data_IF_862453595853
#
_entry.id   IF_862453595853
#
_cell.length_a   1.000
_cell.length_b   1.000
_cell.length_c   1.000
_cell.angle_alpha   90.00
_cell.angle_beta   90.00
_cell.angle_gamma   90.00
#
_symmetry.space_group_name_H-M   'P 1'
#
loop_
_entity.id
_entity.type
_entity.pdbx_description
1 polymer ?
#
# COMPACT_ATOMS: atom_id res chain seq x y z
N UNK A 1 -9.32 13.45 -28.37
CA UNK A 1 -8.58 12.50 -27.54
C UNK A 1 -8.99 11.72 -26.49
N UNK A 2 -9.14 10.53 -26.46
CA UNK A 2 -9.54 9.57 -26.41
C UNK A 2 -9.20 9.25 -24.23
N UNK A 3 -10.19 8.71 -23.62
CA UNK A 3 -9.59 9.19 -22.28
C UNK A 3 -8.32 8.43 -21.57
N UNK A 4 -8.22 7.29 -22.59
CA UNK A 4 -6.71 6.13 -22.20
C UNK A 4 -5.39 7.26 -22.99
N UNK A 5 -5.38 7.57 -23.91
CA UNK A 5 -4.35 9.00 -24.03
C UNK A 5 -4.18 10.26 -22.95
N UNK A 6 -5.23 10.78 -22.60
CA UNK A 6 -5.19 11.57 -21.45
C UNK A 6 -4.27 10.93 -20.01
N UNK A 7 -5.09 9.67 -19.77
CA UNK A 7 -4.64 9.23 -19.07
C UNK A 7 -3.39 8.53 -19.14
N UNK A 8 -2.70 8.17 -19.82
CA UNK A 8 -1.49 8.04 -20.37
C UNK A 8 -0.40 9.51 -20.28
N UNK A 9 -0.86 10.27 -20.56
CA UNK A 9 0.10 11.55 -20.74
C UNK A 9 -0.38 11.78 -19.12
N UNK A 10 -0.72 11.63 -18.22
CA UNK A 10 -0.83 12.17 -17.10
C UNK A 10 0.14 11.19 -15.96
N UNK A 11 -0.12 10.07 -16.43
CA UNK A 11 0.98 8.84 -15.66
C UNK A 11 2.55 9.27 -16.16
N UNK A 12 2.88 9.72 -17.42
CA UNK A 12 3.66 10.11 -18.36
C UNK A 12 3.91 11.46 -17.02
N UNK A 13 3.52 12.47 -16.84
CA UNK A 13 3.67 13.60 -16.52
C UNK A 13 4.50 13.14 -14.86
N UNK A 14 3.50 12.16 -14.36
CA UNK A 14 4.35 12.26 -12.78
C UNK A 14 5.28 11.19 -12.67
N UNK A 15 5.60 10.13 -13.68
CA UNK A 15 7.27 9.35 -13.89
C UNK A 15 8.17 10.64 -13.97
N UNK A 16 7.78 11.30 -15.26
CA UNK A 16 8.82 12.18 -15.29
C UNK A 16 9.13 13.49 -14.22
N UNK A 17 8.22 13.70 -13.69
CA UNK A 17 8.50 14.69 -12.20
C UNK A 17 9.40 13.45 -11.45
N UNK A 18 8.95 12.06 -11.07
CA UNK A 18 9.84 11.36 -9.55
C UNK A 18 11.19 10.87 -10.61
N UNK A 19 11.23 11.15 -11.78
CA UNK A 19 13.30 11.10 -12.21
C UNK A 19 13.87 12.32 -11.75
N UNK A 20 13.26 13.04 -11.57
CA UNK A 20 13.95 14.79 -11.44
C UNK A 20 13.75 15.01 -10.30
N UNK A 21 13.31 14.15 -9.04
CA UNK A 21 12.64 14.58 -7.63
C UNK A 21 13.47 15.70 -7.19
N UNK A 22 14.70 14.87 -6.82
CA UNK A 22 16.12 14.67 -6.31
C UNK A 22 16.12 16.51 -6.89
N UNK A 23 15.80 17.21 -7.81
CA UNK A 23 16.10 18.34 -8.48
C UNK A 23 15.18 19.60 -8.32
N UNK A 24 13.84 18.88 -7.83
CA UNK A 24 12.84 19.77 -7.53
C UNK A 24 13.01 20.85 -6.28
N UNK A 25 12.40 22.30 -5.94
CA UNK A 25 11.57 22.34 -4.83
C UNK A 25 10.77 23.15 -5.08
N UNK A 26 9.77 22.88 -3.81
CA UNK A 26 8.91 22.76 -3.74
C UNK A 26 8.26 24.00 -2.31
N UNK A 27 7.26 24.96 -2.73
CA UNK A 27 6.97 25.78 -1.56
C UNK A 27 6.03 25.19 -1.32
N UNK A 28 6.63 25.54 0.20
CA UNK A 28 4.96 25.31 1.26
C UNK A 28 3.72 26.35 1.29
N UNK A 29 2.48 25.88 0.77
CA UNK A 29 1.48 26.45 0.67
C UNK A 29 0.90 27.15 2.07
N UNK A 30 1.81 26.72 2.92
CA UNK A 30 1.13 27.34 4.26
C UNK A 30 2.12 28.19 4.92
N UNK A 31 3.54 27.87 4.91
CA UNK A 31 4.60 28.68 5.22
C UNK A 31 5.89 29.20 5.00
N UNK A 32 5.90 28.82 3.29
CA UNK A 32 6.61 28.99 2.02
C UNK A 32 7.66 28.69 2.08
N UNK A 33 8.00 27.53 3.22
CA UNK A 33 9.42 27.63 3.27
C UNK A 33 9.91 26.59 1.97
N UNK A 34 10.57 26.45 1.19
CA UNK A 34 11.08 25.78 -0.52
C UNK A 34 11.75 24.68 0.19
N UNK A 35 11.21 23.71 0.36
CA UNK A 35 11.68 22.06 0.83
C UNK A 35 12.36 21.18 -0.64
N UNK A 36 13.33 20.95 -0.53
CA UNK A 36 13.82 19.65 -1.56
C UNK A 36 13.22 18.21 -1.51
N UNK A 37 12.46 18.25 -3.45
CA UNK A 37 11.96 16.86 -3.44
C UNK A 37 10.60 16.89 -2.93
N UNK A 38 10.06 15.74 -3.57
CA UNK A 38 8.35 15.55 -2.97
C UNK A 38 8.37 15.24 -2.32
N UNK A 39 8.80 14.06 -1.55
CA UNK A 39 8.79 13.28 -0.09
C UNK A 39 9.39 14.60 1.01
N UNK A 40 10.23 15.10 1.04
CA UNK A 40 10.30 15.90 2.31
C UNK A 40 9.33 17.09 1.81
N UNK A 41 8.78 17.20 1.13
CA UNK A 41 7.55 18.13 1.02
C UNK A 41 6.31 17.84 1.66
N UNK A 42 6.04 16.56 1.35
CA UNK A 42 4.86 15.31 1.91
C UNK A 42 5.15 15.70 3.53
N UNK A 43 6.50 15.53 3.43
CA UNK A 43 6.99 15.28 5.27
C UNK A 43 6.78 16.49 5.94
N UNK A 44 7.22 17.40 5.65
CA UNK A 44 6.96 18.58 6.11
C UNK A 44 5.51 19.38 6.20
N UNK A 45 4.60 19.10 5.38
CA UNK A 45 3.05 19.60 5.77
C UNK A 45 2.96 18.40 7.11
N UNK A 46 3.39 17.06 7.05
CA UNK A 46 2.91 16.12 7.79
C UNK A 46 3.52 16.61 9.65
N UNK A 47 4.82 16.98 9.17
CA UNK A 47 5.61 17.45 10.61
C UNK A 47 5.64 18.12 11.06
N UNK A 48 5.62 19.46 10.14
CA UNK A 48 5.50 20.85 10.65
C UNK A 48 4.12 21.58 10.89
N UNK A 49 2.99 20.89 10.04
CA UNK A 49 1.75 21.40 9.99
C UNK A 49 0.62 20.42 10.49
N UNK A 50 0.88 19.23 10.70
CA UNK A 50 -0.06 18.16 10.91
C UNK A 50 -0.84 17.76 10.00
N UNK A 51 -0.75 18.29 8.58
CA UNK A 51 -1.63 18.26 7.61
C UNK A 51 -1.10 17.48 6.53
N UNK A 52 -1.54 16.20 5.95
CA UNK A 52 -2.10 15.24 5.07
C UNK A 52 -2.50 15.40 3.70
N UNK A 53 -1.61 16.10 2.42
CA UNK A 53 -2.08 15.94 1.47
C UNK A 53 -2.00 15.07 0.95
N UNK A 54 -3.02 14.79 -0.24
CA UNK A 54 -3.07 14.13 -1.34
C UNK A 54 -1.78 13.41 -1.43
N UNK A 55 -1.34 12.17 -2.03
CA UNK A 55 -0.19 11.92 -2.00
C UNK A 55 0.29 12.11 -3.94
N UNK A 56 1.76 12.80 -3.73
CA UNK A 56 2.19 13.55 -5.38
C UNK A 56 2.10 12.63 -6.17
N UNK A 57 2.27 11.34 -6.57
CA UNK A 57 2.21 10.56 -7.22
C UNK A 57 1.00 10.00 -7.25
N UNK A 58 -0.36 10.43 -6.87
CA UNK A 58 -1.62 10.73 -7.36
C UNK A 58 -2.04 11.78 -8.07
N UNK A 59 -1.11 13.41 -8.30
CA UNK A 59 -1.55 14.38 -8.60
C UNK A 59 -0.20 14.29 -9.93
N UNK A 60 -1.18 14.32 -10.96
CA UNK A 60 -0.97 14.91 -12.38
C UNK A 60 -0.30 15.97 -12.43
N UNK A 61 -1.11 17.02 -12.51
CA UNK A 61 -0.35 18.67 -12.17
C UNK A 61 -0.39 19.41 -10.86
N UNK A 62 1.01 18.48 -10.15
CA UNK A 62 1.72 19.04 -8.68
C UNK A 62 1.41 20.85 -8.94
N UNK A 63 1.53 21.33 -9.71
CA UNK A 63 1.73 22.85 -9.43
C UNK A 63 0.52 23.79 -9.74
N UNK A 64 -0.20 23.35 -10.45
CA UNK A 64 -1.53 23.41 -10.13
C UNK A 64 -2.16 23.08 -9.17
N UNK A 65 -2.40 22.05 -8.82
CA UNK A 65 -2.52 21.61 -7.16
C UNK A 65 -2.25 22.74 -6.16
N UNK A 66 -1.13 22.78 -5.87
CA UNK A 66 -0.35 23.40 -5.15
C UNK A 66 -1.08 24.44 -5.23
N UNK A 67 -0.73 25.33 -6.34
CA UNK A 67 -1.51 26.99 -6.88
C UNK A 67 -2.71 26.83 -6.22
N UNK A 68 -3.74 25.76 -6.49
CA UNK A 68 -5.01 26.18 -5.95
C UNK A 68 -5.32 25.72 -5.16
N UNK A 69 -4.45 24.88 -3.77
CA UNK A 69 -4.80 24.80 -2.45
C UNK A 69 -4.15 26.17 -1.93
N UNK A 70 -3.02 26.72 -2.45
CA UNK A 70 -2.62 27.82 -1.77
C UNK A 70 -3.62 29.07 -1.80
N UNK A 71 -4.24 29.40 -3.08
CA UNK A 71 -5.55 30.14 -3.51
C UNK A 71 -6.96 30.00 -2.23
N UNK A 72 -7.24 28.73 -2.13
CA UNK A 72 -8.28 28.14 -1.01
C UNK A 72 -7.60 28.98 0.29
N UNK A 73 -6.45 28.29 0.49
CA UNK A 73 -5.56 28.89 1.58
C UNK A 73 -5.56 30.80 2.60
N UNK A 74 -5.38 31.34 1.22
CA UNK A 74 -5.21 32.70 0.82
C UNK A 74 -6.13 33.18 -0.34
N UNK A 75 -7.56 33.23 -0.32
CA UNK A 75 -7.47 34.05 -1.33
C UNK A 75 -7.55 35.44 -1.56
N UNK A 76 -7.78 35.86 -2.83
CA UNK A 76 -7.17 36.83 -3.44
C UNK A 76 -7.67 38.19 -2.70
N UNK A 77 -7.10 39.14 -2.09
CA UNK A 77 -7.54 40.10 -1.69
C UNK A 77 -7.94 40.30 -0.25
N UNK A 78 -7.58 38.53 0.72
CA UNK A 78 -7.44 38.42 1.81
C UNK A 78 -6.07 37.97 2.46
N UNK A 79 -5.69 38.98 3.64
CA UNK A 79 -4.91 38.84 4.52
C UNK A 79 -4.96 37.61 5.55
N UNK A 80 -6.14 36.94 5.69
CA UNK A 80 -6.26 35.59 6.77
C UNK A 80 -6.09 34.78 6.04
N UNK A 81 -6.00 33.30 6.68
CA UNK A 81 -6.12 32.16 6.45
C UNK A 81 -7.32 31.47 5.96
N UNK A 82 -7.35 30.31 5.37
CA UNK A 82 -9.18 29.81 5.30
C UNK A 82 -8.80 28.56 5.32
N UNK A 83 -9.37 27.80 6.11
CA UNK A 83 -9.32 26.21 6.21
C UNK A 83 -9.69 26.20 4.94
N UNK A 84 -8.97 25.07 3.95
CA UNK A 84 -9.35 24.69 2.43
C UNK A 84 -10.58 23.74 2.33
N UNK A 85 -10.91 23.12 3.52
CA UNK A 85 -12.26 22.38 3.99
C UNK A 85 -13.31 22.90 4.19
N UNK A 86 -13.58 23.31 4.76
CA UNK A 86 -14.36 24.07 5.30
C UNK A 86 -14.77 26.02 5.20
N UNK A 87 -13.29 26.57 4.89
CA UNK A 87 -13.78 28.06 4.26
C UNK A 87 -13.53 28.97 5.41
N UNK A 88 -13.09 28.68 7.04
CA UNK A 88 -13.71 29.55 8.21
C UNK A 88 -12.12 30.36 8.34
N UNK A 89 -12.20 31.55 8.26
CA UNK A 89 -10.97 32.34 8.56
C UNK A 89 -10.21 32.24 9.62
N UNK A 90 -8.96 31.88 9.89
CA UNK A 90 -8.08 31.43 10.87
C UNK A 90 -7.17 33.00 10.75
N UNK A 91 -6.60 33.54 11.61
CA UNK A 91 -5.82 34.52 12.08
C UNK A 91 -4.21 34.21 12.03
N UNK A 92 -3.99 33.62 11.15
CA UNK A 92 -2.14 32.77 11.22
C UNK A 92 -2.26 31.41 10.74
N UNK A 93 -1.23 31.22 10.40
CA UNK A 93 -0.51 29.95 10.23
C UNK A 93 -0.88 29.19 11.40
N UNK A 94 -0.66 29.22 12.67
CA UNK A 94 -0.72 28.60 13.58
C UNK A 94 -1.99 28.49 14.47
N UNK A 95 -2.72 29.98 14.28
CA UNK A 95 -4.61 29.36 13.57
C UNK A 95 -5.22 28.38 13.19
N UNK A 96 -4.86 28.26 11.78
CA UNK A 96 -5.05 27.08 10.69
C UNK A 96 -4.70 25.62 11.09
N UNK A 97 -3.48 25.67 11.84
CA UNK A 97 -3.48 24.54 11.93
C UNK A 97 -3.45 23.84 13.00
N UNK A 98 -3.96 24.54 14.26
CA UNK A 98 -4.80 24.18 15.55
C UNK A 98 -6.19 24.10 15.13
N UNK A 99 -6.73 25.07 14.23
CA UNK A 99 -8.63 24.71 13.92
C UNK A 99 -8.55 23.07 13.17
N UNK A 100 -7.14 23.00 12.14
CA UNK A 100 -7.29 21.84 11.13
C UNK A 100 -7.46 20.50 11.89
N UNK A 101 -6.44 20.56 13.04
CA UNK A 101 -6.36 19.45 14.00
C UNK A 101 -7.49 19.27 15.06
N UNK A 102 -8.20 20.31 15.46
CA UNK A 102 -9.38 20.64 16.75
C UNK A 102 -10.75 19.76 15.79
N UNK A 103 -10.67 20.01 14.29
CA UNK A 103 -12.13 19.63 13.91
C UNK A 103 -11.57 18.44 12.44
N UNK A 104 -10.14 17.92 12.65
CA UNK A 104 -10.01 16.50 11.82
C UNK A 104 -9.49 17.01 10.40
N UNK A 105 -9.71 18.63 10.48
CA UNK A 105 -9.71 19.10 8.61
C UNK A 105 -7.92 18.97 8.28
N UNK A 106 -7.45 17.92 8.69
CA UNK A 106 -5.57 17.59 8.84
C UNK A 106 -5.37 17.14 7.25
N UNK A 107 -6.64 16.48 6.67
CA UNK A 107 -6.74 15.57 5.41
C UNK A 107 -7.17 16.48 4.12
N UNK A 108 -5.66 16.93 2.99
CA UNK A 108 -6.69 17.65 2.21
C UNK A 108 -5.94 16.99 0.60
N UNK A 109 -7.23 16.34 0.55
CA UNK A 109 -6.92 15.29 -0.85
C UNK A 109 -8.73 15.64 -1.55
N UNK A 110 -8.83 15.19 -2.48
CA UNK A 110 -9.83 15.57 -3.59
C UNK A 110 -11.13 14.95 -2.94
N UNK A 111 -11.48 14.18 -1.93
CA UNK A 111 -12.57 13.61 -1.00
C UNK A 111 -12.94 14.87 0.03
N UNK A 112 -12.16 15.66 0.68
CA UNK A 112 -12.02 16.88 1.79
C UNK A 112 -12.35 18.09 1.05
N UNK A 113 -11.80 17.92 -0.10
CA UNK A 113 -11.62 19.75 -0.79
C UNK A 113 -12.14 18.92 -2.27
N UNK A 114 -13.32 18.71 -2.68
CA UNK A 114 -13.46 18.34 -4.21
C UNK A 114 -12.70 18.91 -5.34
N UNK A 115 -12.31 20.51 -5.19
CA UNK A 115 -11.97 20.79 -5.79
C UNK A 115 -11.10 21.18 -6.59
N UNK A 116 -9.87 20.00 -5.93
CA UNK A 116 -8.81 19.12 -6.27
C UNK A 116 -8.81 18.03 -7.31
N UNK A 117 -10.15 17.42 -7.17
CA UNK A 117 -10.28 16.31 -8.14
C UNK A 117 -9.01 16.46 -9.84
N UNK A 118 -9.18 18.21 -10.18
CA UNK A 118 -9.44 17.86 -12.08
C UNK A 118 -7.54 17.97 -11.92
N UNK A 119 -6.77 17.97 -10.68
CA UNK A 119 -5.09 18.15 -10.58
C UNK A 119 -5.29 16.61 -10.32
N UNK A 120 -5.53 15.75 -9.79
CA UNK A 120 -5.27 14.04 -9.72
C UNK A 120 -5.75 13.55 -10.93
N UNK A 121 -4.75 12.05 -11.41
CA UNK A 121 -4.86 11.05 -11.56
C UNK A 121 -6.57 10.67 -11.73
N UNK A 122 -7.24 10.20 -10.92
CA UNK A 122 -8.18 9.50 -10.55
C UNK A 122 -9.46 10.91 -11.56
N UNK A 123 -9.43 11.74 -11.81
CA UNK A 123 -10.60 12.53 -12.08
C UNK A 123 -10.03 11.96 -13.89
N UNK A 124 -9.97 11.73 -14.34
CA UNK A 124 -9.40 11.33 -15.98
C UNK A 124 -9.77 9.80 -16.03
N UNK A 125 -10.07 9.17 -15.06
CA UNK A 125 -11.29 7.90 -14.64
C UNK A 125 -12.40 8.14 -14.34
N UNK A 126 -13.42 8.87 -14.15
CA UNK A 126 -13.98 9.55 -13.70
C UNK A 126 -15.08 9.67 -15.16
N UNK A 127 -15.17 8.69 -15.67
CA UNK A 127 -16.06 8.51 -16.31
C UNK A 127 -17.32 7.35 -16.18
N UNK A 128 -18.31 8.13 -15.57
CA UNK A 128 -19.34 7.02 -14.58
C UNK A 128 -19.02 6.51 -13.77
N UNK A 129 -18.72 6.80 -12.36
CA UNK A 129 -19.60 5.71 -11.41
C UNK A 129 -19.60 6.97 -10.42
N UNK A 130 -21.04 6.88 -9.64
CA UNK A 130 -21.34 7.29 -8.61
C UNK A 130 -21.28 5.98 -7.62
N UNK A 131 -20.62 5.95 -6.87
CA UNK A 131 -20.56 5.27 -5.25
C UNK A 131 -20.51 6.43 -4.22
N UNK A 132 -21.48 6.09 -3.51
CA UNK A 132 -22.00 6.43 -2.09
C UNK A 132 -20.82 5.86 -1.04
N UNK A 133 -20.68 6.19 0.09
CA UNK A 133 -20.39 6.25 1.29
C UNK A 133 -19.99 4.69 1.85
N UNK A 134 -19.04 4.30 2.82
CA UNK A 134 -19.09 3.94 4.03
C UNK A 134 -18.38 4.49 5.06
N UNK A 135 -18.95 5.18 5.98
CA UNK A 135 -18.07 6.40 6.81
C UNK A 135 -18.17 5.35 8.15
N UNK A 136 -16.52 4.97 8.79
CA UNK A 136 -15.88 4.68 9.78
C UNK A 136 -15.35 5.46 10.51
N UNK A 137 -15.90 6.20 11.48
CA UNK A 137 -15.18 7.20 12.16
C UNK A 137 -14.77 6.29 13.66
N UNK A 138 -13.95 6.69 14.12
CA UNK A 138 -13.55 6.44 15.81
C UNK A 138 -11.93 5.43 16.30
N UNK A 139 -10.82 5.61 16.22
CA UNK A 139 -10.25 5.80 17.46
C UNK A 139 -9.45 6.64 17.66
N UNK A 140 -9.97 6.86 19.53
CA UNK A 140 -8.88 7.87 19.70
C UNK A 140 -7.27 7.60 20.16
N UNK A 141 -7.01 9.25 20.28
CA UNK A 141 -6.04 9.94 20.62
C UNK A 141 -5.11 8.73 21.94
N UNK A 142 -4.00 8.71 21.48
CA UNK A 142 -2.89 8.67 22.93
C UNK A 142 -1.74 9.35 22.73
N UNK A 143 -1.54 10.61 22.71
CA UNK A 143 0.00 11.05 23.62
C UNK A 143 0.64 10.25 23.92
N UNK A 144 1.66 10.21 23.04
CA UNK A 144 3.05 9.93 23.31
C UNK A 144 4.08 11.07 23.15
N UNK A 145 4.91 11.52 23.90
CA UNK A 145 5.64 12.61 24.35
C UNK A 145 6.78 12.26 23.87
N UNK A 146 7.97 12.67 23.38
CA UNK A 146 9.57 12.98 23.43
C UNK A 146 10.19 11.78 22.36
N UNK A 147 11.08 11.78 21.24
CA UNK A 147 12.28 11.89 21.50
C UNK A 147 12.88 12.82 20.32
N UNK A 148 14.02 13.57 20.90
CA UNK A 148 14.78 14.31 20.04
C UNK A 148 16.11 13.18 19.64
N UNK A 149 16.17 12.88 18.63
CA UNK A 149 17.72 13.21 17.84
C UNK A 149 18.19 13.88 16.83
N UNK A 150 19.03 14.39 17.32
CA UNK A 150 20.30 15.38 16.83
C UNK A 150 21.07 14.31 16.15
N UNK A 151 21.61 14.88 14.66
CA UNK A 151 23.05 14.51 14.24
C UNK A 151 23.47 12.91 14.38
N UNK A 152 23.58 12.55 13.12
CA UNK A 152 24.53 11.55 12.84
C UNK A 152 25.69 10.88 13.28
N UNK A 153 24.85 9.35 13.63
CA UNK A 153 25.97 8.71 13.99
C UNK A 153 25.17 7.39 12.90
N UNK A 154 26.44 6.76 12.12
CA UNK A 154 26.02 5.48 11.72
C UNK A 154 25.71 4.26 12.54
N UNK A 155 24.33 4.01 12.91
CA UNK A 155 23.98 2.98 13.95
C UNK A 155 23.63 2.32 12.66
N UNK A 156 23.98 1.03 12.45
CA UNK A 156 23.15 -0.43 11.52
C UNK A 156 22.26 -0.09 12.60
N UNK A 157 21.03 0.29 11.83
CA UNK A 157 19.48 0.24 12.19
C UNK A 157 19.32 -1.06 11.71
N UNK A 158 19.08 -2.06 12.64
CA UNK A 158 18.40 -3.46 12.48
C UNK A 158 17.45 -3.63 12.49
N UNK A 159 16.65 -2.74 11.15
CA UNK A 159 15.59 -2.89 11.31
C UNK A 159 14.47 -4.38 11.11
N UNK A 160 13.73 -4.02 12.61
CA UNK A 160 13.35 -4.74 13.49
C UNK A 160 12.20 -5.17 12.27
N UNK A 161 11.92 -6.38 12.23
CA UNK A 161 11.45 -7.46 11.14
C UNK A 161 10.21 -7.47 11.54
N UNK A 162 8.82 -7.26 10.83
CA UNK A 162 7.72 -6.28 11.76
C UNK A 162 7.04 -8.04 11.72
N UNK A 163 6.54 -8.49 12.37
CA UNK A 163 5.41 -9.44 12.44
C UNK A 163 4.27 -9.88 11.80
N UNK A 164 4.23 -10.86 10.81
CA UNK A 164 3.03 -11.31 10.12
C UNK A 164 1.67 -11.28 11.04
N UNK A 165 0.57 -11.63 10.05
CA UNK A 165 -0.50 -12.17 10.65
C UNK A 165 -0.58 -13.47 10.07
N UNK A 166 -1.24 -14.34 10.84
CA UNK A 166 -1.25 -16.21 10.54
C UNK A 166 -2.41 -15.72 9.16
N UNK A 167 -2.44 -17.11 7.98
CA UNK A 167 -3.34 -16.93 7.30
C UNK A 167 -4.76 -16.87 7.73
N UNK A 168 -4.68 -18.15 8.55
CA UNK A 168 -5.97 -18.35 9.44
C UNK A 168 -6.15 -18.17 10.67
N UNK A 169 -5.65 -17.37 10.83
CA UNK A 169 -6.16 -17.21 12.49
C UNK A 169 -5.51 -15.90 12.94
N UNK A 170 -5.95 -14.96 14.04
CA UNK A 170 -5.45 -13.40 14.35
C UNK A 170 -4.73 -13.75 15.32
N UNK A 171 -3.29 -14.75 14.77
CA UNK A 171 -2.08 -14.56 15.44
C UNK A 171 -0.91 -13.80 14.47
N UNK A 172 -0.30 -12.83 15.38
CA UNK A 172 0.75 -12.30 14.69
C UNK A 172 1.86 -13.11 15.02
N UNK A 173 3.19 -13.21 14.27
CA UNK A 173 4.16 -13.82 14.13
C UNK A 173 5.05 -13.65 13.42
N UNK A 174 6.88 -13.54 13.70
CA UNK A 174 8.13 -13.46 12.77
C UNK A 174 8.13 -14.71 12.38
N UNK A 175 7.26 -15.47 12.51
CA UNK A 175 7.19 -16.92 12.15
C UNK A 175 6.25 -17.83 11.72
N UNK A 176 5.08 -16.74 10.81
CA UNK A 176 3.81 -17.19 10.47
C UNK A 176 4.09 -18.72 10.05
N UNK A 177 4.82 -19.32 8.98
CA UNK A 177 5.37 -20.52 8.45
C UNK A 177 5.34 -21.37 9.52
N UNK A 178 6.15 -21.55 11.24
CA UNK A 178 6.14 -22.28 11.40
C UNK A 178 4.62 -22.13 12.51
N UNK A 179 4.02 -21.08 13.12
CA UNK A 179 2.77 -21.50 13.63
C UNK A 179 1.85 -21.96 12.65
N UNK A 180 1.72 -21.80 11.55
CA UNK A 180 1.08 -22.30 11.07
C UNK A 180 1.00 -24.13 10.82
N UNK A 181 2.35 -24.68 11.17
CA UNK A 181 2.70 -26.23 11.24
C UNK A 181 2.39 -26.51 12.61
N UNK A 182 1.96 -25.59 13.07
CA UNK A 182 2.01 -26.19 14.99
C UNK A 182 0.99 -25.89 15.51
N UNK A 183 -0.14 -24.96 15.13
CA UNK A 183 -0.92 -24.56 15.91
C UNK A 183 -2.24 -25.08 14.70
N UNK A 184 -1.87 -24.58 13.43
CA UNK A 184 -3.17 -24.91 11.89
C UNK A 184 -2.82 -26.68 11.74
N UNK A 185 -1.43 -27.35 11.87
CA UNK A 185 -1.33 -28.63 10.59
C UNK A 185 -1.03 -28.00 9.66
N UNK A 186 -1.03 -27.08 9.16
CA UNK A 186 -1.02 -26.66 7.65
C UNK A 186 0.26 -26.08 7.18
N UNK A 187 1.30 -26.64 6.65
CA UNK A 187 2.19 -26.49 5.90
C UNK A 187 2.74 -25.70 4.15
N UNK A 188 2.03 -24.53 4.70
CA UNK A 188 1.66 -23.47 3.72
C UNK A 188 3.27 -23.87 2.40
N UNK A 189 4.08 -23.74 2.58
CA UNK A 189 5.24 -24.07 1.78
C UNK A 189 5.40 -25.36 1.09
N UNK A 190 5.48 -26.56 1.68
CA UNK A 190 4.54 -28.20 0.92
C UNK A 190 3.64 -27.91 0.08
N UNK A 191 2.37 -27.12 0.75
CA UNK A 191 1.25 -27.19 -0.16
C UNK A 191 1.28 -26.63 -0.90
N UNK A 192 1.84 -25.12 -1.25
CA UNK A 192 1.89 -24.39 -2.54
C UNK A 192 2.89 -25.15 -3.73
N UNK A 193 3.72 -25.87 -3.10
CA UNK A 193 4.69 -26.26 -4.28
C UNK A 193 4.47 -27.95 -4.68
N UNK A 194 3.14 -28.11 -4.01
CA UNK A 194 2.14 -29.21 -5.47
C UNK A 194 1.42 -29.06 -4.91
N UNK A 195 1.06 -27.63 -5.52
CA UNK A 195 -0.50 -27.22 -6.38
C UNK A 195 -0.04 -27.29 -7.66
N UNK A 196 -0.56 -27.51 -8.55
CA UNK A 196 -0.05 -27.62 -9.83
C UNK A 196 -0.71 -26.39 -10.47
N UNK A 197 -1.59 -25.76 -10.28
CA UNK A 197 -1.75 -24.59 -10.71
C UNK A 197 -0.43 -23.13 -10.41
N UNK A 198 0.86 -23.40 -9.54
CA UNK A 198 1.44 -22.57 -9.19
C UNK A 198 2.51 -22.65 -9.91
N UNK A 199 2.72 -21.67 -10.72
CA UNK A 199 3.94 -21.32 -11.94
C UNK A 199 4.84 -19.93 -11.12
N UNK A 200 4.59 -19.49 -10.76
CA UNK A 200 4.92 -17.88 -10.17
C UNK A 200 5.00 -17.23 -8.86
N UNK A 201 5.81 -15.93 -8.36
CA UNK A 201 5.62 -15.41 -7.42
C UNK A 201 3.71 -14.68 -6.97
N UNK A 202 3.36 -14.27 -8.49
CA UNK A 202 1.98 -14.17 -9.33
C UNK A 202 1.02 -14.90 -8.18
N UNK A 203 1.00 -16.12 -8.58
CA UNK A 203 0.29 -17.57 -7.90
C UNK A 203 0.31 -17.31 -6.44
N UNK A 204 1.26 -17.18 -5.88
CA UNK A 204 1.29 -17.27 -4.87
C UNK A 204 0.46 -16.17 -4.04
N UNK A 205 0.59 -15.24 -4.35
CA UNK A 205 0.09 -13.63 -3.55
C UNK A 205 -1.48 -14.10 -3.75
N UNK A 206 -1.69 -14.51 -5.12
CA UNK A 206 -2.91 -14.76 -5.64
C UNK A 206 -3.93 -15.57 -4.28
N UNK A 207 -2.90 -16.86 -3.89
CA UNK A 207 -3.45 -17.62 -3.39
C UNK A 207 -3.47 -17.30 -1.54
N UNK A 208 -2.40 -16.25 -1.52
CA UNK A 208 -2.82 -15.64 -0.08
C UNK A 208 -3.67 -14.64 0.13
N UNK A 209 -3.88 -14.13 -1.10
CA UNK A 209 -5.28 -13.06 -1.17
C UNK A 209 -6.20 -14.12 -0.86
N UNK A 210 -7.10 -14.76 -1.80
CA UNK A 210 -7.61 -15.20 -1.49
C UNK A 210 -8.20 -16.73 -0.04
N UNK A 211 -6.88 -16.94 0.44
CA UNK A 211 -7.10 -17.22 1.51
C UNK A 211 -7.56 -16.14 2.77
N UNK A 212 -6.96 -15.01 2.44
CA UNK A 212 -7.68 -14.20 3.28
C UNK A 212 -8.82 -13.77 3.76
N UNK A 213 -9.24 -13.53 2.45
CA UNK A 213 -10.54 -13.22 1.56
C UNK A 213 -11.97 -14.23 2.38
N UNK A 214 -11.21 -15.58 2.41
CA UNK A 214 -12.14 -16.57 2.27
C UNK A 214 -11.93 -16.70 4.25
N UNK A 215 -11.36 -16.93 4.88
CA UNK A 215 -10.96 -16.59 6.10
C UNK A 215 -12.09 -15.56 6.74
N UNK A 216 -12.25 -14.10 6.51
CA UNK A 216 -12.74 -13.33 6.83
C UNK A 216 -14.15 -13.37 6.20
N UNK A 217 -14.57 -14.25 5.51
CA UNK A 217 -15.47 -14.47 4.94
C UNK A 217 -16.46 -15.58 5.46
N UNK A 218 -15.65 -16.32 6.38
CA UNK A 218 -15.87 -17.65 7.01
C UNK A 218 -16.08 -18.92 5.41
N UNK A 219 -15.64 -18.82 4.53
CA UNK A 219 -15.85 -19.49 3.34
C UNK A 219 -15.01 -20.32 2.88
N UNK A 220 -14.66 -21.33 2.13
CA UNK A 220 -13.93 -22.82 1.79
C UNK A 220 -12.84 -22.25 0.94
N UNK A 221 -11.74 -22.48 0.90
CA UNK A 221 -10.61 -21.13 0.15
C UNK A 221 -10.90 -22.36 -0.86
N UNK A 222 -10.72 -24.01 -0.96
CA UNK A 222 -11.00 -24.50 -2.26
C UNK A 222 -11.93 -24.49 -3.23
N UNK A 223 -12.93 -24.23 -3.44
CA UNK A 223 -14.14 -23.96 -4.13
C UNK A 223 -14.52 -22.21 -4.16
N UNK A 224 -13.10 -21.34 -3.87
CA UNK A 224 -13.35 -19.84 -3.71
C UNK A 224 -13.59 -19.80 -5.67
N UNK A 225 -14.92 -18.97 -5.52
CA UNK A 225 -15.50 -18.24 -6.61
C UNK A 225 -16.22 -19.53 -7.45
N UNK A 226 -16.07 -20.73 -7.27
CA UNK A 226 -17.56 -21.91 -7.60
C UNK A 226 -18.71 -22.09 -6.69
N UNK A 227 -19.47 -22.24 -7.48
CA UNK A 227 -21.14 -22.44 -7.32
C UNK A 227 -21.55 -24.42 -7.53
N UNK A 228 -20.50 -24.74 -7.08
CA UNK A 228 -21.02 -26.61 -6.96
C UNK A 228 -21.21 -26.96 -5.92
N UNK A 229 -22.30 -28.02 -6.27
CA UNK A 229 -23.06 -29.14 -4.65
C UNK A 229 -22.07 -29.31 -3.86
N UNK A 230 -20.63 -29.82 -4.47
CA UNK A 230 -19.59 -29.73 -3.12
C UNK A 230 -19.39 -28.33 -2.43
N UNK A 231 -19.47 -27.09 -3.10
CA UNK A 231 -19.00 -25.88 -2.06
C UNK A 231 -20.21 -25.28 -1.39
N UNK A 232 -21.86 -25.72 -1.94
CA UNK A 232 -22.71 -25.53 -0.58
C UNK A 232 -22.78 -26.41 0.29
N UNK A 233 -22.30 -28.01 0.20
CA UNK A 233 -21.67 -28.88 1.29
C UNK A 233 -20.79 -28.41 2.16
N UNK A 234 -19.62 -27.57 1.60
CA UNK A 234 -18.94 -26.87 2.32
C UNK A 234 -19.31 -25.66 3.22
N UNK A 235 -19.64 -24.65 2.57
CA UNK A 235 -20.58 -23.62 2.68
C UNK A 235 -21.81 -24.47 4.52
N UNK A 236 -22.72 -25.36 4.39
CA UNK A 236 -23.56 -25.68 5.26
C UNK A 236 -22.16 -26.53 6.72
N UNK A 237 -21.39 -27.22 6.13
CA UNK A 237 -20.67 -27.76 7.60
C UNK A 237 -19.93 -26.45 8.01
N UNK A 238 -19.32 -25.39 7.15
CA UNK A 238 -18.75 -24.32 8.29
C UNK A 238 -19.43 -23.14 8.85
N UNK A 239 -20.70 -23.10 8.02
CA UNK A 239 -21.88 -22.85 8.93
C UNK A 239 -22.44 -23.25 10.07
N UNK A 240 -22.24 -24.45 10.48
CA UNK A 240 -22.77 -25.49 11.55
C UNK A 240 -21.48 -25.62 12.04
N UNK A 241 -20.21 -25.60 11.71
CA UNK A 241 -19.43 -25.02 13.18
C UNK A 241 -18.15 -23.76 12.73
N UNK A 242 -17.19 -24.32 12.01
CA UNK A 242 -16.49 -23.27 11.83
C UNK A 242 -15.41 -23.43 10.53
N UNK A 243 -14.79 -22.37 9.99
CA UNK A 243 -14.01 -22.86 8.86
C UNK A 243 -12.22 -23.50 9.41
N UNK A 244 -12.04 -23.21 10.46
CA UNK A 244 -10.96 -24.27 11.06
C UNK A 244 -11.06 -25.54 11.20
N UNK A 245 -12.93 -25.46 12.14
CA UNK A 245 -12.90 -26.93 12.40
C UNK A 245 -13.08 -27.82 11.35
N UNK A 246 -13.31 -27.19 9.71
CA UNK A 246 -13.78 -27.75 8.47
C UNK A 246 -12.31 -27.95 7.71
N UNK A 247 -10.93 -27.06 7.98
CA UNK A 247 -10.09 -27.42 7.51
C UNK A 247 -9.25 -28.32 8.55
N UNK A 248 -9.23 -28.27 9.36
CA UNK A 248 -8.97 -29.46 10.34
C UNK A 248 -9.45 -30.99 9.61
N UNK A 249 -10.38 -31.00 9.13
CA UNK A 249 -11.21 -32.46 8.60
C UNK A 249 -11.03 -32.65 7.13
N UNK A 250 -10.94 -31.65 6.52
CA UNK A 250 -10.45 -31.33 4.78
C UNK A 250 -9.32 -30.46 4.81
N UNK A 251 -7.80 -31.24 5.13
CA UNK A 251 -6.53 -30.20 5.33
C UNK A 251 -6.22 -29.65 3.46
N UNK A 252 -6.88 -30.25 2.59
CA UNK A 252 -6.36 -30.00 0.91
C UNK A 252 -7.16 -28.26 0.89
N UNK A 253 -8.48 -28.38 1.30
CA UNK A 253 -9.05 -27.28 1.44
C UNK A 253 -8.77 -25.90 1.55
N UNK A 254 -7.36 -25.59 2.47
CA UNK A 254 -6.66 -24.86 2.83
C UNK A 254 -6.43 -24.07 1.81
N UNK A 255 -6.10 -24.67 0.60
CA UNK A 255 -5.59 -23.69 -1.22
C UNK A 255 -6.44 -23.79 -1.81
N UNK A 256 -7.15 -22.77 -2.39
CA UNK A 256 -8.26 -22.43 -3.67
C UNK A 256 -7.44 -23.94 -4.74
N UNK A 257 -8.67 -24.58 -5.00
CA UNK A 257 -8.29 -25.58 -6.11
C UNK A 257 -7.28 -25.04 -7.78
N UNK A 258 -8.28 -23.83 -7.79
CA UNK A 258 -7.28 -23.39 -9.02
C UNK A 258 -7.29 -21.30 -8.85
N UNK A 259 -6.75 -21.65 -9.08
CA UNK A 259 -5.81 -19.88 -9.20
C UNK A 259 -6.04 -19.40 -10.59
N UNK A 260 -6.92 -18.47 -10.11
CA UNK A 260 -7.82 -16.70 -11.42
C UNK A 260 -6.33 -16.74 -11.76
N UNK A 261 -6.54 -16.48 -13.27
CA UNK A 261 -5.39 -15.61 -13.67
C UNK A 261 -5.38 -13.69 -13.76
N UNK A 262 -6.85 -13.38 -13.23
CA UNK A 262 -7.32 -12.29 -12.98
C UNK A 262 -6.74 -11.35 -12.25
N UNK A 263 -6.28 -10.14 -12.28
CA UNK A 263 -5.50 -8.64 -11.19
C UNK A 263 -6.47 -8.67 -10.10
N UNK A 264 -7.00 -9.08 -10.09
CA UNK A 264 -8.06 -8.75 -9.00
C UNK A 264 -7.69 -9.25 -7.49
N UNK A 265 -7.22 -10.41 -7.48
CA UNK A 265 -7.02 -11.59 -6.57
C UNK A 265 -4.81 -11.38 -6.25
N UNK A 266 -4.50 -10.11 -6.85
CA UNK A 266 -3.32 -9.59 -6.53
C UNK A 266 -3.25 -8.10 -5.81
N UNK A 267 -4.33 -7.70 -5.80
CA UNK A 267 -4.98 -6.59 -4.86
C UNK A 267 -4.77 -7.34 -3.20
N UNK A 268 -3.43 -6.61 -2.19
CA UNK A 268 -3.31 -7.06 -1.18
C UNK A 268 -4.65 -6.84 -0.31
N UNK A 269 -4.93 -8.16 0.57
CA UNK A 269 -6.36 -7.47 1.56
C UNK A 269 -6.19 -6.70 3.06
N UNK A 270 -4.37 -6.89 2.84
CA UNK A 270 -3.75 -6.34 4.15
C UNK A 270 -3.09 -4.63 3.65
N UNK A 271 -2.84 -3.91 3.34
CA UNK A 271 -2.17 -2.89 3.12
C UNK A 271 -0.79 -2.96 4.15
N UNK A 272 0.54 -3.27 3.04
CA UNK A 272 1.75 -3.10 3.63
C UNK A 272 2.30 -5.10 4.32
N UNK A 273 1.18 -6.18 3.38
CA UNK A 273 1.04 -7.39 3.79
C UNK A 273 2.32 -7.38 3.64
N UNK A 274 3.19 -8.33 5.40
CA UNK A 274 4.44 -8.48 6.19
C UNK A 274 4.80 -10.09 5.38
N UNK A 275 3.44 -11.17 5.25
CA UNK A 275 3.56 -12.29 4.90
C UNK A 275 3.83 -12.85 4.04
N UNK A 276 3.29 -12.10 2.94
CA UNK A 276 3.72 -11.38 1.50
C UNK A 276 4.83 -11.37 1.28
N UNK A 277 5.50 -10.21 1.63
CA UNK A 277 6.75 -9.55 1.80
C UNK A 277 7.87 -10.39 2.04
N UNK A 278 7.43 -11.71 3.11
CA UNK A 278 8.45 -12.62 3.68
C UNK A 278 8.46 -13.69 2.93
N UNK A 279 7.32 -13.81 2.63
CA UNK A 279 7.42 -15.46 1.35
C UNK A 279 8.30 -14.80 -0.04
N UNK A 280 8.29 -14.01 -0.40
CA UNK A 280 8.38 -13.17 -1.63
C UNK A 280 10.08 -12.99 -1.37
N UNK A 281 10.50 -12.07 -0.58
CA UNK A 281 11.68 -12.07 -0.21
C UNK A 281 12.50 -12.83 0.34
N UNK A 282 12.24 -13.77 1.64
CA UNK A 282 12.71 -14.59 1.70
C UNK A 282 13.01 -15.87 1.20
N UNK A 283 12.04 -16.16 -0.38
CA UNK A 283 12.59 -17.71 -1.19
C UNK A 283 12.55 -18.94 -0.83
N UNK A 284 11.18 -18.56 0.41
CA UNK A 284 11.05 -19.92 0.92
C UNK A 284 9.93 -21.38 -0.27
N UNK A 285 9.54 -20.35 -1.14
CA UNK A 285 9.18 -21.41 -2.40
C UNK A 285 10.00 -21.35 -3.78
N UNK A 286 10.56 -22.70 -4.09
CA UNK A 286 11.27 -22.31 -5.43
C UNK A 286 10.22 -22.87 -6.61
N UNK A 287 10.51 -22.34 -8.03
CA UNK A 287 9.70 -22.34 -9.00
C UNK A 287 10.72 -23.28 -9.57
N UNK A 288 10.40 -24.12 -10.25
CA UNK A 288 10.57 -25.37 -10.80
C UNK A 288 11.45 -24.48 -12.34
N UNK A 289 13.24 -24.71 -12.67
CA UNK A 289 13.36 -24.18 -13.50
C UNK A 289 13.14 -24.17 -15.03
N UNK A 290 12.14 -24.54 -15.39
CA UNK A 290 11.00 -25.08 -16.83
C UNK A 290 10.20 -24.68 -16.57
N UNK A 291 9.92 -23.13 -16.55
CA UNK A 291 8.97 -22.40 -17.61
C UNK A 291 9.25 -20.82 -17.12
N UNK A 292 10.62 -20.94 -16.51
CA UNK A 292 10.95 -19.44 -17.70
C UNK A 292 12.02 -19.71 -18.89
N UNK A 293 11.07 -19.56 -20.11
CA UNK A 293 11.35 -19.46 -21.08
C UNK A 293 11.10 -17.46 -21.23
N UNK A 294 12.09 -16.89 -20.69
CA UNK A 294 12.24 -15.55 -21.40
C UNK A 294 12.38 -15.86 -22.65
N UNK A 295 11.20 -15.19 -23.53
CA UNK A 295 11.07 -15.45 -24.37
C UNK A 295 10.06 -13.94 -24.96
N UNK A 296 11.13 -13.08 -24.71
CA UNK A 296 11.13 -11.27 -24.55
C UNK A 296 12.38 -11.09 -25.65
N UNK A 297 13.10 -11.14 -25.82
CA UNK A 297 14.46 -10.13 -26.28
C UNK A 297 15.50 -10.23 -25.43
N UNK A 298 16.62 -10.36 -26.14
CA UNK A 298 17.57 -10.32 -25.56
C UNK A 298 18.14 -9.26 -25.79
N UNK A 299 18.61 -7.95 -24.98
CA UNK A 299 18.41 -6.51 -25.42
C UNK A 299 17.38 -5.26 -24.68
N UNK A 300 17.54 -5.40 -23.47
CA UNK A 300 17.51 -4.41 -22.34
C UNK A 300 17.85 -5.00 -20.93
N UNK A 301 19.19 -4.60 -20.60
CA UNK A 301 19.58 -4.71 -19.22
C UNK A 301 18.96 -3.89 -18.57
N UNK A 302 17.57 -3.94 -17.65
CA UNK A 302 17.31 -2.96 -17.22
C UNK A 302 18.27 -2.98 -15.45
N UNK A 303 19.38 -2.24 -15.39
CA UNK A 303 20.06 -2.31 -14.36
C UNK A 303 19.45 -2.20 -12.90
N UNK A 304 18.67 -3.62 -12.58
CA UNK A 304 18.62 -3.54 -10.77
C UNK A 304 18.79 -3.28 -10.45
N UNK A 305 18.61 -1.77 -9.47
CA UNK A 305 19.81 -1.56 -8.42
C UNK A 305 20.01 -2.15 -7.55
N UNK A 306 21.22 -2.23 -7.31
CA UNK A 306 21.85 -3.58 -6.30
C UNK A 306 21.25 -3.08 -4.83
N UNK A 307 21.08 -4.37 -4.16
CA UNK A 307 20.13 -3.71 -2.99
C UNK A 307 21.77 -3.48 -2.18
N UNK A 308 20.73 -2.97 -1.12
CA UNK A 308 21.91 -2.19 0.10
C UNK A 308 22.74 -3.49 0.73
N UNK A 309 22.17 -4.70 0.64
CA UNK A 309 23.25 -5.67 1.20
C UNK A 309 24.23 -6.05 0.01
N UNK A 310 23.49 -6.09 -1.22
CA UNK A 310 24.92 -6.44 -2.39
C UNK A 310 25.50 -5.10 -2.54
N UNK A 311 25.54 -3.72 -2.06
CA UNK A 311 26.45 -2.84 -2.01
C UNK A 311 27.19 -2.76 -0.42
N UNK A 312 26.91 -3.46 0.15
CA UNK A 312 27.95 -3.39 1.70
C UNK A 312 28.71 -4.92 1.28
N UNK A 313 28.16 -6.26 0.99
CA UNK A 313 28.89 -7.32 0.60
C UNK A 313 30.01 -6.45 -0.60
N UNK A 314 29.88 -6.06 -1.67
CA UNK A 314 30.70 -5.28 -2.50
C UNK A 314 31.88 -4.50 -1.87
N UNK A 315 31.60 -3.22 -0.73
CA UNK A 315 32.29 -2.85 -0.14
C UNK A 315 33.26 -3.48 0.95
N UNK A 316 32.75 -4.40 2.07
CA UNK A 316 33.46 -5.65 2.69
C UNK A 316 34.79 -6.41 1.54
N UNK A 317 34.09 -6.47 0.44
CA UNK A 317 34.76 -7.22 -0.59
C UNK A 317 35.84 -6.60 -1.38
N UNK A 318 35.56 -5.36 -1.34
CA UNK A 318 37.10 -4.12 -1.77
C UNK A 318 38.20 -3.62 -0.52
N UNK A 319 37.13 -3.87 0.73
CA UNK A 319 38.35 -3.65 1.57
C UNK A 319 39.40 -4.23 2.40
N UNK A 320 39.49 -5.45 1.32
CA UNK A 320 40.28 -6.65 1.92
C UNK A 320 41.60 -6.76 0.63
N UNK A 321 42.07 -5.71 0.18
CA UNK A 321 43.18 -5.94 -0.63
C UNK A 321 43.60 -4.74 -0.38
#
# INVERSE_FOLDING_TARGET
MSDLEKLRACCRAVVQRQQNNATLDFPCVICQQVIRGQHGSMEHYRVNHGICTSHFDDVADLNGFLSHLRSLLLPAGDTKFHCPVCGVSCDGEASLVAHAGQLGHTFWDARAIPTLAPFCITAVSSGNDELQHEEDDEVTGKVIDQAFYDEDEDEDEEWEEEPAMCLLCDTTSHNCLLHMKEAHSFDFVAAVQQHEGVNDVYDVIRIVNIIRGCVADGTCPHHYGEDSPEAESCRHVIASSSLLSHLRYEPLHALPRAIPTGDKELIPRLVGDTFISSIVVGGNIKFGETKCQTGGDEGEDYPMVPTMMELAAKRLAKGGA
#
